data_IF_398465135496
#
_entry.id   IF_398465135496
#
_cell.length_a   1.000
_cell.length_b   1.000
_cell.length_c   1.000
_cell.angle_alpha   90.00
_cell.angle_beta   90.00
_cell.angle_gamma   90.00
#
_symmetry.space_group_name_H-M   'P 1'
#
loop_
_entity.id
_entity.type
_entity.pdbx_description
1 polymer ?
#
# COMPACT_ATOMS: atom_id res chain seq x y z
N UNK A 1 -3.73 6.36 24.11
CA UNK A 1 -4.16 6.49 22.75
C UNK A 1 -3.35 5.60 21.75
N UNK A 2 -2.57 5.71 21.69
CA UNK A 2 -1.71 4.83 20.75
C UNK A 2 -2.64 3.16 20.28
N UNK A 3 -2.18 2.70 21.81
CA UNK A 3 -2.51 1.18 21.41
C UNK A 3 -4.24 0.86 21.10
N UNK A 4 -4.90 1.57 20.86
CA UNK A 4 -6.25 1.85 20.42
C UNK A 4 -6.20 1.92 18.86
N UNK A 5 -5.34 3.08 18.28
CA UNK A 5 -5.24 3.44 17.16
C UNK A 5 -4.64 2.13 16.58
N UNK A 6 -3.26 1.57 16.96
CA UNK A 6 -2.69 0.18 16.42
C UNK A 6 -3.88 -0.86 16.47
N UNK A 7 -4.57 -1.07 16.82
CA UNK A 7 -5.44 -2.13 17.48
C UNK A 7 -6.02 -1.82 15.79
N UNK A 8 -6.78 -0.38 15.39
CA UNK A 8 -7.46 -0.12 14.77
C UNK A 8 -6.95 -0.44 13.16
N UNK A 9 -5.22 0.25 13.10
CA UNK A 9 -4.95 -0.17 11.97
C UNK A 9 -4.49 -1.51 11.43
N UNK A 10 -4.25 -3.00 12.63
CA UNK A 10 -4.44 -3.85 12.31
C UNK A 10 -5.41 -4.43 12.05
N UNK A 11 -6.77 -4.18 12.66
CA UNK A 11 -8.28 -4.92 12.26
C UNK A 11 -8.38 -4.28 10.28
N UNK A 12 -7.84 -2.59 10.54
CA UNK A 12 -8.02 -2.24 8.64
C UNK A 12 -7.32 -3.34 8.18
N UNK A 13 -6.02 -3.30 8.36
CA UNK A 13 -5.22 -4.57 7.27
C UNK A 13 -5.64 -6.11 7.16
N UNK A 14 -6.18 -6.52 8.23
CA UNK A 14 -7.15 -7.82 8.04
C UNK A 14 -8.47 -7.39 6.97
N UNK A 15 -9.36 -6.47 7.39
CA UNK A 15 -10.29 -6.23 6.01
C UNK A 15 -9.26 -5.67 4.80
N UNK A 16 -8.87 -5.12 5.01
CA UNK A 16 -7.95 -5.42 3.33
C UNK A 16 -7.76 -6.33 2.53
N UNK A 17 -6.68 -7.40 3.72
CA UNK A 17 -6.59 -8.71 3.09
C UNK A 17 -7.87 -9.58 2.63
N UNK A 18 -8.89 -9.38 3.57
CA UNK A 18 -10.21 -10.31 3.23
C UNK A 18 -10.67 -10.08 2.02
N UNK A 19 -11.09 -8.48 1.98
CA UNK A 19 -11.17 -7.93 0.72
C UNK A 19 -10.50 -8.11 -0.63
N UNK A 20 -9.35 -8.21 -0.23
CA UNK A 20 -8.51 -8.94 -1.68
C UNK A 20 -8.66 -10.35 -1.91
N UNK A 21 -8.62 -11.14 -0.98
CA UNK A 21 -9.25 -12.68 -1.46
C UNK A 21 -10.77 -12.65 -1.68
N UNK A 22 -11.59 -11.60 -1.21
CA UNK A 22 -13.07 -12.00 -1.44
C UNK A 22 -13.10 -11.16 -3.21
N UNK A 23 -12.40 -10.68 -3.51
CA UNK A 23 -12.35 -9.63 -4.86
C UNK A 23 -11.85 -11.05 -5.68
N UNK A 24 -10.53 -11.30 -5.50
CA UNK A 24 -10.02 -12.40 -6.24
C UNK A 24 -10.93 -14.11 -6.86
N UNK A 25 -12.28 -13.97 -5.54
CA UNK A 25 -12.77 -15.29 -5.32
C UNK A 25 -13.72 -15.16 -6.33
N UNK A 26 -14.30 -14.24 -5.67
CA UNK A 26 -15.73 -13.59 -6.80
C UNK A 26 -15.60 -13.37 -8.79
N UNK A 27 -13.89 -12.60 -8.52
CA UNK A 27 -13.65 -12.92 -10.16
C UNK A 27 -13.19 -14.38 -10.77
N UNK A 28 -12.72 -15.50 -10.24
CA UNK A 28 -12.87 -16.64 -10.62
C UNK A 28 -13.76 -17.17 -10.63
N UNK A 29 -15.51 -17.04 -9.42
CA UNK A 29 -16.68 -17.80 -9.43
C UNK A 29 -17.19 -17.07 -10.84
N UNK A 30 -16.54 -16.18 -11.30
CA UNK A 30 -17.76 -15.41 -12.66
C UNK A 30 -16.96 -15.76 -13.33
N UNK A 31 -15.88 -16.89 -13.79
CA UNK A 31 -15.33 -17.45 -15.15
C UNK A 31 -14.37 -16.89 -15.29
N UNK A 32 -13.77 -15.55 -15.03
CA UNK A 32 -12.64 -14.93 -15.42
C UNK A 32 -11.41 -15.86 -14.88
N UNK A 33 -10.48 -15.59 -16.23
CA UNK A 33 -9.11 -16.64 -16.05
C UNK A 33 -7.97 -15.49 -16.79
N UNK A 34 -8.35 -14.09 -17.06
CA UNK A 34 -7.33 -13.42 -17.29
C UNK A 34 -6.93 -12.88 -16.25
N UNK A 35 -5.64 -12.85 -16.07
CA UNK A 35 -4.76 -12.63 -14.94
C UNK A 35 -4.61 -10.72 -14.70
N UNK A 36 -4.25 -9.83 -15.14
CA UNK A 36 -4.77 -8.79 -15.54
C UNK A 36 -5.88 -8.04 -14.81
N UNK A 37 -7.31 -8.85 -14.85
CA UNK A 37 -8.57 -8.73 -14.93
C UNK A 37 -8.63 -9.59 -12.84
N UNK A 38 -8.13 -10.52 -13.14
CA UNK A 38 -7.68 -10.57 -11.81
C UNK A 38 -7.26 -10.16 -11.06
N UNK A 39 -5.86 -9.35 -11.02
CA UNK A 39 -5.29 -8.48 -10.35
C UNK A 39 -6.25 -7.23 -10.09
N UNK A 40 -6.73 -6.81 -10.69
CA UNK A 40 -7.76 -5.72 -10.77
C UNK A 40 -9.21 -5.85 -10.01
N UNK A 41 -9.77 -6.83 -9.71
CA UNK A 41 -10.38 -7.45 -9.29
C UNK A 41 -10.06 -7.56 -7.70
N UNK A 42 -9.08 -8.14 -7.49
CA UNK A 42 -8.59 -8.21 -6.11
C UNK A 42 -8.26 -6.91 -5.32
N UNK A 43 -8.09 -5.79 -6.25
CA UNK A 43 -7.55 -4.08 -5.80
C UNK A 43 -8.54 -3.79 -5.20
N UNK A 44 -9.77 -4.05 -5.95
CA UNK A 44 -11.05 -3.25 -6.20
C UNK A 44 -11.24 -4.07 -5.19
N UNK A 45 -11.69 -5.36 -4.64
CA UNK A 45 -11.92 -5.82 -3.22
C UNK A 45 -11.29 -5.56 -2.20
N UNK A 46 -9.87 -5.18 -2.24
CA UNK A 46 -8.76 -4.55 -1.03
C UNK A 46 -9.61 -3.31 -0.54
N UNK A 47 -9.60 -2.47 -1.68
CA UNK A 47 -10.34 -0.87 -1.44
C UNK A 47 -11.99 -0.99 -0.79
N UNK A 48 -12.81 -2.25 -1.05
CA UNK A 48 -13.73 -2.01 -0.67
C UNK A 48 -13.89 -2.52 1.23
N UNK A 49 -12.80 -3.35 1.34
CA UNK A 49 -12.47 -4.18 2.88
C UNK A 49 -12.19 -2.57 3.18
N UNK A 50 -11.38 -1.96 3.04
CA UNK A 50 -10.70 -1.00 3.61
C UNK A 50 -12.05 0.02 3.76
N UNK A 51 -12.37 0.05 3.40
CA UNK A 51 -13.69 1.52 2.90
C UNK A 51 -15.00 0.77 4.32
N UNK A 52 -15.02 -0.62 3.89
CA UNK A 52 -16.09 -0.78 4.72
C UNK A 52 -15.49 -1.11 6.56
N UNK A 53 -14.26 -1.58 6.41
CA UNK A 53 -13.28 -1.55 7.96
C UNK A 53 -13.61 0.22 8.52
N UNK A 54 -13.23 0.99 7.59
CA UNK A 54 -13.32 2.48 8.11
C UNK A 54 -14.74 3.53 8.23
N UNK A 55 -15.78 2.83 7.60
CA UNK A 55 -16.83 2.70 8.07
C UNK A 55 -17.32 2.54 9.07
N UNK A 56 -17.40 1.35 9.36
CA UNK A 56 -17.93 0.65 9.91
C UNK A 56 -16.99 0.98 12.18
N UNK A 57 -16.03 1.10 11.24
CA UNK A 57 -14.97 1.49 13.03
C UNK A 57 -15.12 3.33 13.29
N UNK A 58 -15.38 4.39 12.23
CA UNK A 58 -15.73 5.79 12.66
C UNK A 58 -16.87 5.63 13.07
N UNK A 59 -17.98 5.39 12.34
CA UNK A 59 -19.50 5.13 13.18
C UNK A 59 -19.64 4.08 13.75
N UNK A 60 -18.56 3.50 14.71
CA UNK A 60 -18.84 3.17 16.03
C UNK A 60 -17.73 3.71 17.08
N UNK A 61 -16.37 4.32 16.96
CA UNK A 61 -15.68 5.39 17.30
C UNK A 61 -15.58 6.46 16.63
N UNK A 62 -16.55 7.96 16.52
CA UNK A 62 -16.20 8.75 16.14
C UNK A 62 -14.74 9.35 16.59
N UNK A 63 -14.39 9.57 18.08
CA UNK A 63 -13.28 9.74 18.91
C UNK A 63 -11.84 9.65 18.24
N UNK A 64 -12.07 8.35 17.39
CA UNK A 64 -10.76 7.98 17.11
C UNK A 64 -10.34 8.35 15.72
N UNK A 65 -11.12 8.78 15.20
CA UNK A 65 -10.34 10.37 13.85
C UNK A 65 -10.07 11.41 14.74
N UNK A 66 -10.36 11.65 15.60
CA UNK A 66 -9.87 13.40 16.54
C UNK A 66 -8.24 12.34 17.01
N UNK A 67 -7.91 11.02 17.41
CA UNK A 67 -7.17 10.98 18.21
C UNK A 67 -5.67 10.18 16.75
N UNK A 68 -6.95 10.05 15.94
CA UNK A 68 -5.38 9.70 14.75
C UNK A 68 -4.79 10.98 14.56
N UNK A 69 -5.69 12.27 13.97
CA UNK A 69 -5.62 13.35 14.00
C UNK A 69 -4.19 14.20 15.02
N UNK A 70 -4.35 13.91 15.94
CA UNK A 70 -3.84 14.47 17.00
C UNK A 70 -2.25 13.81 17.53
N UNK A 71 -2.14 12.34 16.77
CA UNK A 71 -1.01 11.56 16.58
C UNK A 71 -0.60 11.83 15.23
N UNK A 72 -1.08 12.16 14.34
CA UNK A 72 -0.73 12.61 13.07
C UNK A 72 0.53 14.10 13.30
N UNK A 73 -0.16 14.88 14.13
CA UNK A 73 0.69 16.15 14.06
C UNK A 73 1.50 16.09 15.28
N UNK A 74 1.39 14.80 15.56
CA UNK A 74 3.13 14.95 16.54
C UNK A 74 4.38 14.51 15.90
N UNK A 75 5.00 15.86 15.66
CA UNK A 75 6.19 16.86 15.16
C UNK A 75 7.13 14.91 15.21
N UNK A 76 7.35 14.18 16.24
CA UNK A 76 8.26 13.32 16.44
C UNK A 76 7.81 11.97 15.56
N UNK A 77 6.35 11.85 15.44
CA UNK A 77 5.79 10.61 15.01
C UNK A 77 6.20 11.39 13.21
N UNK A 78 6.24 12.81 12.66
CA UNK A 78 6.59 12.79 11.45
C UNK A 78 8.18 12.65 11.21
N UNK A 79 8.96 12.70 11.93
CA UNK A 79 10.03 12.79 11.65
C UNK A 79 10.37 11.08 11.39
N UNK A 80 9.62 10.36 12.47
CA UNK A 80 9.71 8.67 12.37
C UNK A 80 9.13 8.50 11.18
N UNK A 81 7.94 8.59 10.54
CA UNK A 81 7.34 8.74 9.39
C UNK A 81 8.02 9.02 8.71
N UNK A 82 9.13 9.78 8.17
CA UNK A 82 10.08 10.34 7.03
C UNK A 82 11.24 9.57 6.92
N UNK A 83 11.69 8.53 8.26
CA UNK A 83 12.82 7.89 8.06
C UNK A 83 12.26 6.96 7.50
N UNK A 84 10.85 6.09 8.34
CA UNK A 84 10.36 4.95 7.68
C UNK A 84 10.27 4.94 6.53
N UNK A 85 9.65 5.72 5.69
CA UNK A 85 9.66 6.14 4.15
C UNK A 85 10.75 6.20 3.63
N UNK A 86 11.82 6.81 4.08
CA UNK A 86 13.05 6.83 3.27
C UNK A 86 13.24 4.94 3.32
N UNK A 87 13.71 4.24 4.47
CA UNK A 87 13.53 2.88 4.24
C UNK A 87 13.02 2.31 3.88
N UNK A 88 11.66 2.18 3.83
CA UNK A 88 10.71 1.28 2.88
C UNK A 88 11.00 1.85 1.49
N UNK A 89 11.12 3.45 1.08
CA UNK A 89 12.01 3.21 -0.66
C UNK A 89 13.22 2.81 -1.08
N UNK A 90 14.14 2.32 -0.32
CA UNK A 90 15.08 1.85 -0.12
C UNK A 90 14.88 0.01 -0.40
N UNK A 91 13.99 -0.24 0.43
CA UNK A 91 13.71 -1.92 0.90
C UNK A 91 13.28 -1.92 -0.60
N UNK A 92 12.38 -1.15 -0.81
CA UNK A 92 11.06 -1.48 -2.22
C UNK A 92 12.70 -1.45 -3.71
N UNK A 93 13.06 -0.41 -3.61
CA UNK A 93 14.03 -0.58 -4.54
C UNK A 93 15.02 -1.70 -4.58
N UNK A 94 15.59 -2.25 -3.77
CA UNK A 94 15.63 -3.28 -3.72
C UNK A 94 15.56 -4.36 -3.80
N UNK A 95 14.04 -4.63 -3.19
CA UNK A 95 13.09 -6.07 -3.96
C UNK A 95 13.09 -5.77 -5.17
N UNK A 96 12.54 -4.86 -5.99
CA UNK A 96 12.09 -4.67 -7.31
C UNK A 96 13.92 -5.12 -8.11
N UNK A 97 15.05 -5.18 -7.45
CA UNK A 97 15.83 -5.52 -8.16
C UNK A 97 16.30 -6.28 -8.39
N UNK A 98 16.03 -7.31 -6.94
CA UNK A 98 16.00 -8.76 -7.32
C UNK A 98 14.85 -9.25 -7.83
N UNK A 99 13.73 -8.83 -8.19
CA UNK A 99 12.48 -8.88 -8.85
C UNK A 99 13.09 -9.23 -10.23
N UNK A 100 13.85 -8.51 -11.02
CA UNK A 100 14.13 -7.96 -12.65
C UNK A 100 15.34 -9.02 -12.55
N UNK A 101 16.05 -9.29 -11.59
CA UNK A 101 16.98 -10.65 -11.90
C UNK A 101 16.35 -11.58 -11.88
N UNK A 102 15.35 -12.08 -10.77
CA UNK A 102 14.93 -13.24 -10.89
C UNK A 102 14.25 -13.45 -11.92
N UNK A 103 13.64 -12.42 -12.74
CA UNK A 103 12.49 -12.36 -13.77
C UNK A 103 13.78 -12.80 -15.00
N UNK A 104 14.93 -12.06 -15.12
CA UNK A 104 15.41 -12.65 -15.59
C UNK A 104 16.39 -13.69 -15.89
N UNK A 105 16.41 -14.19 -14.97
CA UNK A 105 16.85 -16.40 -14.43
C UNK A 105 15.65 -16.84 -14.96
N UNK A 106 14.54 -16.43 -15.20
CA UNK A 106 13.80 -17.42 -15.66
C UNK A 106 13.13 -17.05 -16.78
N UNK A 107 13.76 -16.23 -17.33
CA UNK A 107 13.17 -15.48 -18.92
C UNK A 107 11.57 -15.27 -18.88
N UNK A 108 11.58 -14.71 -17.84
CA UNK A 108 10.11 -13.85 -17.53
C UNK A 108 10.05 -12.46 -17.60
N UNK A 109 9.49 -12.34 -19.40
CA UNK A 109 9.40 -10.90 -19.87
C UNK A 109 8.18 -10.30 -18.77
N UNK A 110 7.69 -10.45 -17.85
CA UNK A 110 6.81 -9.48 -17.16
C UNK A 110 7.13 -9.42 -16.23
N UNK A 111 7.36 -10.43 -14.96
CA UNK A 111 8.43 -10.29 -14.28
C UNK A 111 9.89 -8.73 -14.32
N UNK A 112 10.60 -9.37 -15.32
CA UNK A 112 11.68 -8.41 -15.14
C UNK A 112 11.22 -7.00 -15.92
N UNK A 113 10.28 -6.80 -17.00
CA UNK A 113 9.53 -5.55 -17.60
C UNK A 113 8.85 -4.87 -15.98
N UNK A 114 7.81 -5.43 -15.56
CA UNK A 114 7.19 -4.96 -14.44
C UNK A 114 7.78 -4.54 -13.46
N UNK A 115 8.72 -5.46 -13.16
CA UNK A 115 9.72 -4.96 -11.60
C UNK A 115 10.61 -3.61 -12.22
N UNK A 116 10.98 -3.77 -13.42
CA UNK A 116 11.57 -2.35 -13.67
C UNK A 116 10.98 -1.16 -14.24
N UNK A 117 10.06 -1.09 -14.83
CA UNK A 117 8.79 -0.02 -14.27
C UNK A 117 8.52 0.32 -13.05
N UNK A 118 7.79 -0.80 -12.73
CA UNK A 118 7.60 -0.18 -10.95
C UNK A 118 8.84 0.78 -10.56
N UNK A 119 10.14 0.11 -10.63
CA UNK A 119 11.32 0.52 -9.95
C UNK A 119 11.48 2.27 -10.75
N UNK A 120 11.43 2.30 -11.66
CA UNK A 120 11.31 4.12 -12.65
C UNK A 120 10.38 4.53 -11.72
N UNK A 121 8.81 4.32 -12.19
CA UNK A 121 8.00 5.40 -11.28
C UNK A 121 8.19 5.23 -9.73
N UNK A 122 8.49 4.00 -8.96
CA UNK A 122 9.25 4.84 -7.55
C UNK A 122 10.50 6.06 -7.39
N UNK A 123 11.37 6.02 -8.69
CA UNK A 123 12.38 6.57 -8.62
C UNK A 123 11.95 7.90 -9.02
N UNK A 124 11.04 8.22 -9.90
CA UNK A 124 10.40 9.27 -11.26
C UNK A 124 9.50 10.21 -9.48
N UNK A 125 9.05 9.36 -8.46
CA UNK A 125 7.92 9.89 -7.57
C UNK A 125 8.94 10.38 -6.47
N UNK A 126 9.93 9.85 -6.11
CA UNK A 126 11.31 10.00 -4.89
C UNK A 126 11.96 11.58 -5.42
N UNK A 127 11.89 11.69 -6.42
CA UNK A 127 13.07 12.73 -7.00
C UNK A 127 11.87 14.02 -7.47
N UNK A 128 10.48 14.32 -7.64
CA UNK A 128 9.59 14.74 -8.23
C UNK A 128 9.22 15.34 -6.92
N UNK A 129 8.97 14.14 -5.22
CA UNK A 129 8.65 14.98 -4.36
C UNK A 129 10.11 15.16 -3.11
N UNK A 130 10.83 15.16 -3.59
CA UNK A 130 11.93 15.74 -3.13
C UNK A 130 12.21 17.29 -3.81
N UNK A 131 11.98 17.21 -5.45
CA UNK A 131 12.12 18.46 -5.60
C UNK A 131 11.74 19.44 -5.62
N UNK A 132 9.95 19.02 -5.39
CA UNK A 132 8.77 19.98 -4.58
C UNK A 132 9.08 20.47 -3.34
N UNK A 133 9.56 19.47 -2.27
CA UNK A 133 10.26 19.52 -1.06
C UNK A 133 10.97 20.34 -0.81
N UNK A 134 12.04 20.47 -1.59
CA UNK A 134 12.99 21.30 -2.05
C UNK A 134 12.80 22.91 -2.25
N UNK A 135 11.65 22.93 -2.99
CA UNK A 135 11.18 24.50 -3.23
C UNK A 135 10.81 25.07 -2.51
N UNK A 136 9.88 24.51 -1.45
CA UNK A 136 9.15 24.70 -0.29
C UNK A 136 9.88 25.31 1.04
N UNK A 137 11.44 25.24 0.90
CA UNK A 137 11.89 25.10 2.41
C UNK A 137 12.88 26.64 1.62
#
# INVERSE_FOLDING_TARGET
MEKKVLRNNIKRIIWVLVGYFVGGSVYVINGGDDTGFSVLSKVIGAAIGFGLSDFHTYRKNPKLKGMEKILLEDERNEMIRGKASYYTYLAAIILLFALVILGEVRDDFYMTYGSAVFALLLMVIHITSSWILSKRI
#
